data_IF_419343138688
#
_entry.id   IF_419343138688
#
_cell.length_a   1.000
_cell.length_b   1.000
_cell.length_c   1.000
_cell.angle_alpha   90.00
_cell.angle_beta   90.00
_cell.angle_gamma   90.00
#
_symmetry.space_group_name_H-M   'P 1'
#
loop_
_entity.id
_entity.type
_entity.pdbx_description
1 polymer ?
#
# COMPACT_ATOMS: atom_id res chain seq x y z
N UNK A 1 25.88 21.48 -7.76
CA UNK A 1 24.66 21.25 -8.22
C UNK A 1 24.31 20.61 -9.67
N UNK A 2 25.40 19.93 -10.22
CA UNK A 2 25.18 19.53 -11.41
C UNK A 2 25.33 17.70 -11.82
N UNK A 3 25.18 17.24 -11.29
CA UNK A 3 25.19 15.57 -11.34
C UNK A 3 24.00 14.82 -10.67
N UNK A 4 23.58 14.94 -9.53
CA UNK A 4 22.25 14.72 -8.75
C UNK A 4 20.97 14.92 -9.86
N UNK A 5 20.96 15.99 -10.29
CA UNK A 5 19.63 16.39 -11.30
C UNK A 5 19.82 15.59 -12.45
N UNK A 6 20.53 15.37 -13.24
CA UNK A 6 20.64 14.61 -14.66
C UNK A 6 20.65 13.18 -14.39
N UNK A 7 20.42 12.47 -13.22
CA UNK A 7 20.09 10.93 -12.94
C UNK A 7 18.78 10.63 -12.25
N UNK A 8 18.25 12.08 -11.98
CA UNK A 8 16.92 11.85 -11.86
C UNK A 8 15.51 12.03 -13.16
N UNK A 9 15.94 12.36 -13.99
CA UNK A 9 15.08 12.69 -15.45
C UNK A 9 15.12 11.94 -16.36
N UNK A 10 16.59 10.78 -16.50
CA UNK A 10 16.41 9.82 -17.37
C UNK A 10 17.03 8.09 -17.09
N UNK A 11 16.61 7.85 -16.13
CA UNK A 11 16.38 6.19 -15.82
C UNK A 11 14.39 6.01 -15.01
N UNK A 12 13.62 6.38 -15.59
CA UNK A 12 12.21 6.46 -15.82
C UNK A 12 12.43 5.72 -17.35
N UNK A 13 12.00 4.77 -17.16
CA UNK A 13 11.19 4.49 -18.85
C UNK A 13 11.54 3.02 -19.28
N UNK A 14 12.48 2.73 -19.23
CA UNK A 14 13.22 1.38 -20.45
C UNK A 14 12.78 0.26 -19.97
N UNK A 15 12.95 -0.66 -18.77
CA UNK A 15 13.21 -1.75 -18.41
C UNK A 15 11.39 -2.32 -18.01
N UNK A 16 11.28 -1.72 -17.24
CA UNK A 16 9.47 -2.51 -17.35
C UNK A 16 8.29 -2.03 -18.11
N UNK A 17 8.41 -1.10 -19.07
CA UNK A 17 7.81 -1.43 -20.48
C UNK A 17 7.53 -2.01 -21.24
N UNK A 18 8.59 -2.68 -21.11
CA UNK A 18 8.31 -4.15 -22.25
C UNK A 18 7.91 -4.95 -22.19
N UNK A 19 6.79 -4.99 -21.14
CA UNK A 19 6.22 -5.80 -20.66
C UNK A 19 4.42 -5.60 -20.52
N UNK A 20 4.00 -4.60 -21.17
CA UNK A 20 2.88 -3.63 -20.84
C UNK A 20 1.87 -3.60 -21.94
N UNK A 21 2.13 -4.66 -22.96
CA UNK A 21 1.88 -4.77 -24.55
C UNK A 21 0.66 -5.67 -24.25
N UNK A 22 0.32 -6.61 -22.97
CA UNK A 22 -0.65 -7.26 -23.29
C UNK A 22 -1.46 -7.17 -22.05
N UNK A 23 -2.64 -5.98 -21.65
CA UNK A 23 -3.27 -5.43 -21.17
C UNK A 23 -4.91 -6.21 -21.17
N UNK A 24 -4.69 -7.20 -22.18
CA UNK A 24 -6.76 -8.16 -21.78
C UNK A 24 -6.76 -8.99 -21.59
N UNK A 25 -5.53 -9.89 -21.45
CA UNK A 25 -5.26 -11.55 -21.18
C UNK A 25 -4.66 -12.03 -19.94
N UNK A 26 -4.23 -10.99 -19.39
CA UNK A 26 -3.20 -10.94 -17.94
C UNK A 26 -3.64 -11.35 -17.43
N UNK A 27 -4.88 -11.15 -16.44
CA UNK A 27 -4.96 -11.10 -15.13
C UNK A 27 -5.41 -11.79 -14.39
N UNK A 28 -4.39 -13.64 -14.91
CA UNK A 28 -4.35 -14.46 -13.88
C UNK A 28 -2.90 -15.23 -14.27
N UNK A 29 -1.71 -14.28 -14.87
CA UNK A 29 -0.67 -14.60 -15.66
C UNK A 29 0.78 -14.40 -14.02
N UNK A 30 1.51 -15.40 -14.50
CA UNK A 30 2.79 -15.54 -13.61
C UNK A 30 3.24 -13.88 -13.81
N UNK A 31 3.10 -13.41 -14.87
CA UNK A 31 3.58 -12.29 -14.96
C UNK A 31 2.86 -11.02 -14.22
N UNK A 32 1.34 -11.27 -13.61
CA UNK A 32 0.50 -10.38 -13.38
C UNK A 32 0.99 -10.36 -11.59
N UNK A 33 1.25 -12.20 -11.24
CA UNK A 33 1.44 -12.33 -10.09
C UNK A 33 2.75 -11.45 -9.45
N UNK A 34 3.59 -12.27 -10.26
CA UNK A 34 4.90 -10.94 -10.12
C UNK A 34 5.13 -9.47 -10.27
N UNK A 35 4.42 -9.21 -11.04
CA UNK A 35 4.06 -7.70 -10.89
C UNK A 35 2.92 -7.18 -9.64
N UNK A 36 2.40 -7.79 -9.57
CA UNK A 36 1.35 -7.78 -7.86
C UNK A 36 2.63 -7.55 -6.55
N UNK A 37 3.08 -9.00 -7.07
CA UNK A 37 4.30 -9.08 -6.25
C UNK A 37 5.66 -7.71 -5.76
N UNK A 38 5.94 -7.51 -6.95
CA UNK A 38 6.65 -6.02 -7.01
C UNK A 38 5.90 -4.84 -6.74
N UNK A 39 4.85 -4.71 -7.05
CA UNK A 39 4.05 -3.62 -6.68
C UNK A 39 3.64 -3.49 -5.20
N UNK A 40 3.35 -4.39 -4.37
CA UNK A 40 3.07 -4.57 -3.26
C UNK A 40 4.03 -4.81 -2.44
N UNK A 41 5.36 -4.97 -2.97
CA UNK A 41 6.42 -4.97 -2.10
C UNK A 41 7.50 -3.67 -2.46
N UNK A 42 7.36 -2.90 -3.14
CA UNK A 42 7.54 -1.70 -3.30
C UNK A 42 6.47 -0.61 -2.42
N UNK A 43 5.24 -1.44 -2.39
CA UNK A 43 4.60 -0.45 -1.60
C UNK A 43 4.53 -0.34 -0.02
N UNK A 44 4.66 -1.84 0.23
CA UNK A 44 4.96 -1.72 1.68
C UNK A 44 6.30 -1.80 2.22
N UNK A 45 7.17 -2.32 1.23
CA UNK A 45 8.76 -2.33 2.16
C UNK A 45 8.98 -1.00 2.20
N UNK A 46 9.83 -0.65 3.16
CA UNK A 46 10.68 0.52 3.27
C UNK A 46 12.11 0.39 4.10
N UNK A 47 12.95 0.61 3.31
CA UNK A 47 14.83 0.10 2.85
C UNK A 47 15.16 1.33 3.24
N UNK A 48 16.29 0.63 4.81
CA UNK A 48 16.99 1.83 5.10
C UNK A 48 18.62 1.27 4.93
N UNK A 49 19.44 0.64 4.17
CA UNK A 49 20.89 0.40 3.55
C UNK A 49 21.94 0.58 4.81
N UNK A 50 21.70 1.80 5.11
CA UNK A 50 23.56 2.74 5.92
C UNK A 50 22.87 1.92 7.37
N UNK A 51 21.63 1.25 7.71
CA UNK A 51 21.12 0.87 9.01
C UNK A 51 20.61 0.00 8.68
N UNK A 52 21.19 -1.23 8.08
CA UNK A 52 20.32 -2.52 7.89
C UNK A 52 19.08 -2.73 8.48
N UNK A 53 18.47 -2.02 7.99
CA UNK A 53 17.00 -1.81 8.74
C UNK A 53 16.01 -1.88 7.52
N UNK A 54 14.64 -2.67 7.81
CA UNK A 54 13.97 -3.06 6.83
C UNK A 54 12.39 -2.75 7.69
N UNK A 55 11.57 -1.70 7.14
CA UNK A 55 10.18 -1.22 7.90
C UNK A 55 9.16 -2.35 6.70
N UNK A 56 8.30 -3.50 7.01
CA UNK A 56 7.14 -3.67 6.37
C UNK A 56 5.90 -3.08 6.89
N UNK A 57 5.46 -2.31 6.47
CA UNK A 57 4.34 -1.75 6.37
C UNK A 57 2.94 -2.58 6.83
N UNK A 58 2.12 -2.46 7.85
CA UNK A 58 0.55 -2.63 8.20
C UNK A 58 -0.01 -1.49 8.20
N UNK A 59 -0.81 -1.69 6.92
CA UNK A 59 -1.63 -0.72 7.25
C UNK A 59 -2.73 -0.57 8.44
N UNK A 60 -3.38 0.80 8.87
CA UNK A 60 -3.65 1.00 9.73
C UNK A 60 -3.42 0.89 10.85
N UNK A 61 -2.10 0.22 11.47
CA UNK A 61 -1.09 -0.09 12.41
C UNK A 61 -0.57 1.23 12.86
N UNK A 62 -1.03 2.21 12.81
CA UNK A 62 -0.23 3.48 13.02
C UNK A 62 1.18 3.22 11.90
N UNK A 63 1.30 2.95 10.54
CA UNK A 63 2.53 3.11 9.81
C UNK A 63 2.55 4.78 9.42
N UNK A 64 1.66 5.88 9.27
CA UNK A 64 1.92 6.83 9.23
C UNK A 64 3.05 7.40 10.10
N UNK A 65 3.01 7.01 11.55
CA UNK A 65 4.00 7.56 12.69
C UNK A 65 5.02 6.96 12.35
N UNK A 66 4.97 5.66 12.50
CA UNK A 66 6.38 4.59 11.99
C UNK A 66 7.18 5.55 11.18
N UNK A 67 6.24 6.03 9.71
CA UNK A 67 7.01 6.50 8.40
C UNK A 67 7.49 7.80 9.16
N UNK A 68 6.85 8.58 9.52
CA UNK A 68 7.14 9.72 10.30
C UNK A 68 8.32 9.67 10.58
N UNK A 69 8.79 8.76 11.69
CA UNK A 69 9.68 8.71 12.55
C UNK A 69 11.03 8.41 11.79
N UNK A 70 10.75 7.51 10.87
CA UNK A 70 11.96 6.91 10.38
C UNK A 70 12.27 8.12 9.45
N UNK A 71 11.19 8.28 8.64
CA UNK A 71 11.35 9.69 7.60
C UNK A 71 12.45 10.72 8.49
N UNK A 72 12.12 11.27 10.13
CA UNK A 72 12.71 12.09 10.68
C UNK A 72 13.98 11.91 10.89
N UNK A 73 14.16 10.63 11.43
CA UNK A 73 15.53 9.95 12.02
C UNK A 73 16.42 9.91 11.06
N UNK A 74 16.11 9.12 9.76
CA UNK A 74 17.16 8.67 8.09
C UNK A 74 17.44 10.15 7.45
N UNK A 75 16.43 10.80 7.29
CA UNK A 75 16.69 11.84 6.42
C UNK A 75 16.54 13.88 6.96
N UNK A 76 16.05 13.65 8.30
CA UNK A 76 16.30 14.88 8.28
C UNK A 76 15.00 15.43 8.26
N UNK A 77 13.51 14.60 6.94
CA UNK A 77 12.48 15.25 6.76
C UNK A 77 11.25 15.17 7.66
N UNK A 78 10.68 16.24 7.70
CA UNK A 78 9.68 16.44 8.57
C UNK A 78 8.77 17.01 8.08
N UNK A 79 7.64 16.66 7.93
CA UNK A 79 6.39 16.70 6.79
C UNK A 79 4.67 17.47 8.13
N UNK A 80 5.10 17.77 9.38
CA UNK A 80 4.28 18.26 10.63
C UNK A 80 2.37 18.16 9.61
N UNK A 81 2.53 19.34 9.39
CA UNK A 81 1.77 20.06 8.82
C UNK A 81 0.89 19.13 7.50
N UNK A 82 1.27 17.94 6.86
CA UNK A 82 1.03 17.12 6.17
C UNK A 82 1.43 15.62 6.05
N UNK A 83 0.37 14.95 6.89
CA UNK A 83 0.26 13.25 7.08
C UNK A 83 0.60 12.57 5.73
N UNK A 84 -0.20 13.16 5.31
CA UNK A 84 -0.24 12.68 3.72
C UNK A 84 1.30 12.51 2.56
N UNK A 85 1.84 13.26 3.50
CA UNK A 85 3.02 13.65 2.63
C UNK A 85 4.16 12.32 3.14
N UNK A 86 4.01 11.33 4.40
CA UNK A 86 4.92 9.85 4.63
C UNK A 86 4.61 9.26 3.85
N UNK A 87 3.21 9.00 3.05
CA UNK A 87 2.73 8.16 2.11
C UNK A 87 3.25 8.18 0.61
N UNK A 88 4.06 9.62 0.36
CA UNK A 88 4.57 9.06 -0.58
C UNK A 88 6.26 9.41 -0.71
N UNK A 89 6.71 8.20 -1.40
CA UNK A 89 8.15 8.00 -1.61
C UNK A 89 9.00 9.61 -1.62
N UNK A 90 8.19 10.44 -2.79
CA UNK A 90 8.89 11.69 -3.30
C UNK A 90 8.93 12.26 -1.77
N UNK A 91 8.23 12.36 -1.14
CA UNK A 91 8.26 13.46 0.11
C UNK A 91 8.74 13.09 0.90
N UNK A 92 8.30 11.84 1.52
CA UNK A 92 8.86 11.47 2.97
C UNK A 92 10.56 10.83 2.65
N UNK A 93 11.19 10.81 1.51
CA UNK A 93 12.58 10.43 1.33
C UNK A 93 12.46 8.82 1.52
N UNK A 94 11.29 7.81 1.82
CA UNK A 94 11.47 6.67 2.03
C UNK A 94 11.94 5.30 1.09
N UNK A 95 12.68 4.89 0.79
CA UNK A 95 13.44 3.72 -0.37
C UNK A 95 12.98 2.52 -0.26
N UNK A 96 11.93 2.55 -1.89
CA UNK A 96 11.31 0.79 -1.97
C UNK A 96 12.43 0.26 -2.26
N UNK A 97 12.16 -1.29 -2.26
CA UNK A 97 13.45 -2.05 -2.87
C UNK A 97 13.69 -1.87 -4.41
N UNK A 98 13.04 -1.14 -4.90
CA UNK A 98 13.43 -0.95 -6.20
C UNK A 98 15.05 0.08 -6.07
N UNK A 99 14.00 0.99 -5.04
CA UNK A 99 14.99 2.23 -5.40
C UNK A 99 16.62 1.74 -4.60
N UNK A 100 16.48 1.02 -3.98
CA UNK A 100 17.99 0.58 -3.54
C UNK A 100 18.54 -0.68 -4.66
N UNK A 101 17.85 -1.21 -5.12
CA UNK A 101 17.72 -2.16 -6.23
C UNK A 101 17.87 -3.76 -5.73
N UNK A 102 17.26 -4.77 -6.40
CA UNK A 102 17.18 -5.92 -5.71
C UNK A 102 18.21 -7.05 -5.62
N UNK A 103 19.71 -6.66 -5.98
CA UNK A 103 20.84 -7.35 -5.45
C UNK A 103 21.07 -6.94 -3.82
N UNK A 104 20.45 -5.75 -3.79
CA UNK A 104 21.07 -4.65 -1.92
C UNK A 104 19.96 -5.76 -1.42
N UNK A 105 18.76 -5.41 -1.97
CA UNK A 105 17.37 -5.58 -0.81
C UNK A 105 17.81 -7.26 -0.71
N UNK A 106 18.09 -8.31 -1.30
CA UNK A 106 18.59 -9.37 -1.20
C UNK A 106 19.56 -9.77 -0.20
N UNK A 107 20.47 -8.97 -0.49
CA UNK A 107 21.62 -9.27 0.28
C UNK A 107 21.09 -8.83 1.77
N UNK A 108 20.47 -7.68 2.47
CA UNK A 108 19.86 -7.29 3.74
C UNK A 108 18.56 -8.45 3.94
N UNK A 109 18.06 -8.62 3.36
CA UNK A 109 17.26 -9.69 3.82
C UNK A 109 18.28 -10.76 4.06
N UNK A 110 18.87 -11.48 3.82
CA UNK A 110 19.67 -12.46 4.24
C UNK A 110 20.85 -12.32 5.32
N UNK A 111 20.90 -11.04 5.61
CA UNK A 111 22.08 -10.78 6.51
C UNK A 111 21.40 -10.88 8.16
N UNK A 112 21.86 -11.62 9.11
CA UNK A 112 21.35 -11.92 10.13
C UNK A 112 21.81 -10.56 11.06
N UNK A 113 22.46 -9.25 10.51
CA UNK A 113 22.56 -8.20 11.12
C UNK A 113 21.53 -7.17 11.13
N UNK A 114 20.61 -7.69 9.66
CA UNK A 114 19.37 -7.01 9.37
C UNK A 114 18.20 -6.66 10.29
N UNK A 115 18.03 -5.56 11.13
CA UNK A 115 16.83 -5.39 11.66
C UNK A 115 15.38 -5.38 10.39
N UNK A 116 14.76 -6.66 10.57
CA UNK A 116 13.36 -6.45 9.85
C UNK A 116 12.19 -5.98 10.76
N UNK A 117 11.15 -5.55 10.39
CA UNK A 117 10.37 -5.33 11.82
C UNK A 117 9.30 -5.14 11.02
N UNK A 118 7.75 -5.13 11.68
CA UNK A 118 6.58 -4.62 11.53
C UNK A 118 5.32 -4.13 12.87
N UNK A 119 4.84 -2.96 12.57
CA UNK A 119 3.82 -2.90 13.77
C UNK A 119 2.27 -3.42 13.30
N UNK A 120 2.01 -4.01 14.23
CA UNK A 120 0.86 -4.62 14.30
C UNK A 120 -0.46 -4.07 15.25
N UNK A 121 -1.56 -4.35 15.25
CA UNK A 121 -2.83 -3.85 15.90
C UNK A 121 -3.48 -4.90 15.99
N UNK A 122 -4.58 -5.05 16.96
CA UNK A 122 -5.70 -5.89 17.29
C UNK A 122 -6.41 -5.95 15.91
N UNK A 123 -6.70 -6.88 15.37
CA UNK A 123 -7.27 -6.75 14.04
C UNK A 123 -8.97 -6.47 13.75
N UNK A 124 -9.79 -7.04 14.92
CA UNK A 124 -10.98 -5.70 14.77
C UNK A 124 -10.55 -4.17 15.18
N UNK A 125 -9.63 -3.59 15.87
CA UNK A 125 -9.60 -2.34 16.00
C UNK A 125 -8.63 -1.68 14.81
N UNK A 126 -7.87 -2.66 13.89
CA UNK A 126 -7.86 -2.32 12.28
C UNK A 126 -8.68 -2.27 11.40
N UNK A 127 -9.65 -2.98 11.50
CA UNK A 127 -10.83 -3.18 10.34
C UNK A 127 -11.93 -2.03 10.53
N UNK A 128 -12.30 -1.49 12.15
CA UNK A 128 -12.73 -0.11 12.39
C UNK A 128 -11.76 0.73 12.09
N UNK A 129 -10.74 1.13 12.07
CA UNK A 129 -9.76 2.27 11.75
C UNK A 129 -9.80 2.52 10.13
N UNK A 130 -9.87 1.17 9.64
CA UNK A 130 -10.20 1.11 8.20
C UNK A 130 -11.66 1.82 7.56
N UNK A 131 -12.61 1.02 8.41
CA UNK A 131 -13.59 1.69 8.07
C UNK A 131 -14.28 3.05 8.16
N UNK A 132 -13.67 3.61 8.82
CA UNK A 132 -13.97 5.05 9.24
C UNK A 132 -13.22 5.70 8.69
N UNK A 133 -11.90 5.59 8.29
CA UNK A 133 -11.22 6.33 7.32
C UNK A 133 -11.61 6.88 6.08
N UNK A 134 -11.93 5.49 5.19
CA UNK A 134 -12.31 5.00 4.06
C UNK A 134 -13.79 4.92 3.68
N UNK A 135 -14.57 4.26 4.57
CA UNK A 135 -15.60 3.78 4.28
C UNK A 135 -16.96 4.10 4.57
N UNK A 136 -16.67 4.87 6.12
CA UNK A 136 -18.39 5.64 6.79
C UNK A 136 -18.54 6.32 6.26
N UNK A 137 -17.74 7.45 5.04
CA UNK A 137 -18.59 8.59 4.87
C UNK A 137 -18.85 8.53 3.06
N UNK A 138 -18.96 7.38 2.89
CA UNK A 138 -19.05 7.07 1.28
C UNK A 138 -20.38 7.15 0.99
N UNK A 139 -20.84 7.47 0.04
CA UNK A 139 -22.33 7.16 -0.83
C UNK A 139 -22.40 6.04 -1.48
N UNK A 140 -23.73 4.80 -1.44
CA UNK A 140 -23.19 3.92 -2.26
C UNK A 140 -24.02 4.30 -3.13
N UNK A 141 -25.05 5.41 -3.63
CA UNK A 141 -25.13 6.35 -4.77
C UNK A 141 -24.42 7.07 -5.28
N UNK A 142 -23.44 7.45 -4.89
CA UNK A 142 -22.61 8.25 -5.49
C UNK A 142 -21.62 7.31 -6.31
N UNK A 143 -21.52 7.32 -7.94
CA UNK A 143 -20.56 6.57 -8.61
C UNK A 143 -19.14 6.67 -8.79
N UNK A 144 -18.56 7.77 -7.79
CA UNK A 144 -17.52 7.58 -7.53
C UNK A 144 -16.79 6.86 -6.53
N UNK A 145 -17.64 5.80 -5.80
CA UNK A 145 -17.43 4.99 -5.14
C UNK A 145 -17.14 3.68 -5.14
N UNK A 146 -18.02 3.37 -6.61
CA UNK A 146 -18.84 1.99 -6.84
C UNK A 146 -17.36 1.10 -6.70
N UNK A 147 -16.24 1.54 -7.62
CA UNK A 147 -15.24 1.02 -7.40
C UNK A 147 -14.52 0.38 -6.02
N UNK A 148 -14.34 1.31 -5.42
CA UNK A 148 -13.87 0.80 -4.12
C UNK A 148 -15.09 -0.50 -3.20
N UNK A 149 -16.10 0.13 -3.35
CA UNK A 149 -17.02 -0.98 -2.81
C UNK A 149 -17.11 -2.49 -3.37
N UNK A 150 -16.84 -2.30 -5.13
CA UNK A 150 -17.26 -3.82 -5.48
C UNK A 150 -15.59 -4.08 -5.17
N UNK A 151 -14.43 -3.94 -5.06
CA UNK A 151 -13.18 -4.08 -4.35
C UNK A 151 -13.34 -4.83 -3.30
N UNK A 152 -14.39 -4.17 -2.03
CA UNK A 152 -14.59 -4.60 -0.86
C UNK A 152 -15.34 -5.72 -0.91
N UNK A 153 -16.37 -5.56 -1.75
CA UNK A 153 -17.54 -6.50 -1.55
C UNK A 153 -17.31 -7.84 -2.67
N UNK A 154 -16.68 -7.28 -3.63
CA UNK A 154 -16.08 -8.39 -4.56
C UNK A 154 -17.80 -8.65 -5.27
N UNK A 155 -18.83 -8.40 -4.84
CA UNK A 155 -20.55 -8.18 -5.87
C UNK A 155 -21.27 -7.64 -4.96
N UNK A 156 -21.83 -6.25 -5.66
CA UNK A 156 -22.48 -5.22 -5.03
C UNK A 156 -23.75 -6.25 -4.93
N UNK A 157 -24.30 -7.07 -5.16
CA UNK A 157 -25.33 -7.48 -5.03
C UNK A 157 -25.20 -8.48 -2.99
N UNK A 158 -24.29 -8.28 -2.97
CA UNK A 158 -24.20 -8.67 -1.51
C UNK A 158 -23.85 -8.02 -0.27
N UNK A 159 -24.76 -6.28 -0.84
CA UNK A 159 -25.23 -5.03 0.34
C UNK A 159 -26.72 -5.69 0.85
N UNK A 160 -26.52 -5.20 2.04
CA UNK A 160 -27.83 -5.69 2.83
C UNK A 160 -28.81 -4.18 2.31
N UNK A 161 -30.19 -5.33 2.20
CA UNK A 161 -30.73 -3.68 2.02
C UNK A 161 -31.42 -2.99 2.97
N UNK A 162 -30.78 -2.87 4.10
CA UNK A 162 -30.38 -2.01 4.96
C UNK A 162 -29.42 -0.24 4.70
N UNK A 163 -28.55 -1.11 4.30
CA UNK A 163 -27.05 -0.31 3.62
C UNK A 163 -27.83 0.05 2.30
N UNK A 164 -28.37 -0.09 1.93
CA UNK A 164 -29.12 0.60 0.27
C UNK A 164 -29.78 1.54 0.67
N UNK A 165 -30.58 1.16 1.87
CA UNK A 165 -31.77 2.02 1.99
C UNK A 165 -31.19 3.39 2.73
N UNK A 166 -30.41 3.33 3.43
CA UNK A 166 -29.29 4.33 4.15
C UNK A 166 -28.46 5.12 3.45
N UNK A 167 -28.37 4.65 1.98
CA UNK A 167 -26.98 4.79 1.38
C UNK A 167 -25.68 5.08 1.66
N UNK A 168 -25.36 3.94 2.67
CA UNK A 168 -24.00 3.94 3.05
C UNK A 168 -23.75 2.52 4.01
N UNK A 169 -22.87 1.85 3.46
CA UNK A 169 -22.12 0.78 4.39
C UNK A 169 -21.83 0.89 5.53
N UNK A 170 -22.77 0.07 6.36
CA UNK A 170 -22.51 -0.50 7.57
C UNK A 170 -21.11 -1.16 7.61
N UNK A 171 -20.67 -1.33 9.36
CA UNK A 171 -19.92 -1.84 9.85
C UNK A 171 -19.63 -3.37 9.81
N UNK A 172 -20.69 -4.16 9.79
CA UNK A 172 -21.03 -5.40 9.66
C UNK A 172 -20.78 -5.63 8.34
N UNK A 173 -21.39 -4.87 7.42
CA UNK A 173 -21.25 -5.19 5.83
C UNK A 173 -19.73 -5.22 5.29
N UNK A 174 -19.37 -3.96 5.87
CA UNK A 174 -17.74 -3.79 5.63
C UNK A 174 -16.83 -4.94 5.99
N UNK A 175 -17.37 -6.09 7.44
CA UNK A 175 -16.12 -6.72 8.36
C UNK A 175 -16.30 -7.63 7.05
N UNK A 176 -17.80 -8.08 6.68
CA UNK A 176 -18.22 -9.39 5.84
C UNK A 176 -17.45 -9.20 4.51
N UNK A 177 -17.30 -8.10 3.62
CA UNK A 177 -16.69 -7.71 2.59
C UNK A 177 -15.08 -7.78 2.93
N UNK A 178 -14.64 -7.66 3.58
CA UNK A 178 -12.95 -7.54 4.56
C UNK A 178 -12.53 -8.94 4.23
N UNK A 179 -13.58 -10.03 5.05
CA UNK A 179 -13.36 -11.57 5.05
C UNK A 179 -13.56 -11.72 3.86
N UNK A 180 -14.66 -11.86 3.34
CA UNK A 180 -14.54 -12.55 1.87
C UNK A 180 -13.82 -12.03 0.79
N UNK A 181 -13.04 -11.01 0.78
CA UNK A 181 -11.70 -10.66 -0.05
C UNK A 181 -10.80 -10.91 0.22
N UNK A 182 -10.40 -11.28 1.54
CA UNK A 182 -9.33 -12.07 2.05
C UNK A 182 -9.32 -13.13 1.69
N UNK A 183 -10.55 -14.08 1.74
CA UNK A 183 -10.36 -15.32 1.59
C UNK A 183 -9.91 -15.15 -0.16
N UNK A 184 -11.03 -14.61 -0.48
CA UNK A 184 -10.49 -14.94 -2.25
C UNK A 184 -9.07 -14.37 -2.82
N UNK A 185 -8.03 -13.95 -2.02
CA UNK A 185 -6.62 -13.23 -2.58
C UNK A 185 -6.79 -11.87 -3.19
N UNK A 186 -8.16 -11.28 -3.43
CA UNK A 186 -8.23 -10.36 -3.70
C UNK A 186 -7.52 -9.24 -3.07
N UNK A 187 -7.24 -7.74 -3.46
CA UNK A 187 -6.44 -6.46 -3.65
C UNK A 187 -6.77 -6.17 -2.03
N UNK A 188 -6.06 -6.96 -0.78
CA UNK A 188 -6.23 -6.10 0.28
C UNK A 188 -5.59 -4.98 0.67
N UNK A 189 -5.40 -3.94 -0.55
CA UNK A 189 -5.44 -2.87 -0.52
C UNK A 189 -6.67 -1.69 -0.37
N UNK A 190 -7.28 -2.18 1.20
CA UNK A 190 -8.11 -1.26 1.69
C UNK A 190 -7.28 -0.12 2.14
N UNK A 191 -5.97 0.03 2.02
CA UNK A 191 -5.33 0.52 2.83
C UNK A 191 -4.73 1.89 2.21
#
# INVERSE_FOLDING_TARGET
MSRLTSAIKNRKYTFFRAQLGVRRHLADSVAYRAYRATTDIDYFFHVFPDRKLIYVEVPKAGCTTVKRLLSICAYGINHDDDPEAYHSRRKSGLLAPSDVGVKLFESLLRDPETLIFSVVRNPFSRLRSCYLNKFYRLKLSDPGNTGLIEQLMGDMTSLSSSDIDRDQLSFDSFVKGACTTAALGKNGHWA
#
